data_IF_451231235959
#
_entry.id   IF_451231235959
#
_cell.length_a   1.000
_cell.length_b   1.000
_cell.length_c   1.000
_cell.angle_alpha   90.00
_cell.angle_beta   90.00
_cell.angle_gamma   90.00
#
_symmetry.space_group_name_H-M   'P 1'
#
loop_
_entity.id
_entity.type
_entity.pdbx_description
1 polymer ?
#
# COMPACT_ATOMS: atom_id res chain seq x y z
N UNK A 1 -7.83 9.39 18.22
CA UNK A 1 -8.74 8.61 17.29
C UNK A 1 -8.77 7.10 17.89
N UNK A 2 -9.73 6.48 17.54
CA UNK A 2 -10.87 4.76 18.48
C UNK A 2 -10.11 4.07 17.36
N UNK A 3 -9.77 3.02 17.95
CA UNK A 3 -9.33 1.45 17.45
C UNK A 3 -10.30 0.69 18.09
N UNK A 4 -11.60 1.00 17.55
CA UNK A 4 -12.27 -0.50 17.90
C UNK A 4 -12.16 -2.04 17.51
N UNK A 5 -11.76 -1.78 16.13
CA UNK A 5 -11.33 -2.73 15.41
C UNK A 5 -9.40 -3.51 15.96
N UNK A 6 -9.29 -2.92 16.68
CA UNK A 6 -7.97 -3.04 17.20
C UNK A 6 -6.97 -3.17 15.96
N UNK A 7 -7.23 -2.62 14.74
CA UNK A 7 -6.11 -2.67 14.00
C UNK A 7 -4.57 -2.26 14.22
N UNK A 8 -3.74 -3.03 14.00
CA UNK A 8 -2.30 -3.10 14.28
C UNK A 8 -2.27 -3.05 15.56
N UNK A 9 -2.39 -3.75 16.53
CA UNK A 9 -1.86 -3.80 18.13
C UNK A 9 -1.63 -5.31 17.62
N UNK A 10 -0.51 -5.15 18.97
CA UNK A 10 0.62 -6.54 19.08
C UNK A 10 0.94 -7.04 18.28
N UNK A 11 1.41 -6.32 18.08
CA UNK A 11 2.67 -6.25 16.50
C UNK A 11 1.93 -7.32 15.19
N UNK A 12 0.84 -6.80 15.20
CA UNK A 12 -0.39 -7.94 13.98
C UNK A 12 -0.01 -7.20 12.78
N UNK A 13 0.05 -7.28 11.35
CA UNK A 13 0.36 -7.41 10.39
C UNK A 13 1.73 -6.79 10.08
N UNK A 14 2.03 -5.91 9.29
CA UNK A 14 3.07 -5.44 8.97
C UNK A 14 3.99 -5.00 10.10
N UNK A 15 3.64 -4.93 11.22
CA UNK A 15 4.36 -4.13 12.39
C UNK A 15 5.33 -5.63 12.75
N UNK A 16 5.15 -6.58 12.60
CA UNK A 16 6.09 -8.02 13.12
C UNK A 16 7.22 -7.55 11.82
N UNK A 17 7.30 -7.01 10.79
CA UNK A 17 8.25 -6.99 9.61
C UNK A 17 9.35 -5.77 9.65
N UNK A 18 8.47 -4.33 9.52
CA UNK A 18 8.31 -3.01 10.24
C UNK A 18 9.45 -2.25 11.45
N UNK A 19 8.71 -2.70 12.34
CA UNK A 19 9.45 -2.71 13.86
C UNK A 19 11.16 -2.71 13.52
N UNK A 20 11.49 -4.05 13.05
CA UNK A 20 12.77 -4.49 13.08
C UNK A 20 13.92 -3.57 12.35
N UNK A 21 13.04 -3.20 10.73
CA UNK A 21 13.36 -2.55 9.54
C UNK A 21 13.80 -0.91 10.43
N UNK A 22 12.72 -0.72 11.20
CA UNK A 22 12.71 1.05 11.18
C UNK A 22 14.29 0.93 12.52
N UNK A 23 14.65 -0.38 13.41
CA UNK A 23 15.52 -0.42 13.87
C UNK A 23 16.55 -0.39 13.81
N UNK A 24 17.03 -0.85 12.65
CA UNK A 24 17.87 -1.45 11.99
C UNK A 24 18.49 0.36 11.15
N UNK A 25 17.07 0.59 10.56
CA UNK A 25 17.69 2.03 9.25
C UNK A 25 16.80 2.90 9.64
N UNK A 26 16.59 3.65 10.63
CA UNK A 26 15.46 5.05 11.33
C UNK A 26 14.71 5.55 10.40
N UNK A 27 15.76 5.84 9.11
CA UNK A 27 15.65 7.12 8.02
C UNK A 27 14.70 6.51 7.18
N UNK A 28 14.01 5.07 6.92
CA UNK A 28 13.40 4.28 6.23
C UNK A 28 12.04 4.13 6.77
N UNK A 29 11.22 5.10 8.18
CA UNK A 29 10.29 4.89 8.86
C UNK A 29 9.34 5.76 8.00
N UNK A 30 9.47 6.55 7.82
CA UNK A 30 8.64 7.71 6.77
C UNK A 30 7.96 7.13 6.01
N UNK A 31 8.76 5.63 5.27
CA UNK A 31 7.37 5.11 3.89
C UNK A 31 6.70 3.88 4.85
N UNK A 32 6.53 3.65 6.03
CA UNK A 32 6.12 2.56 6.51
C UNK A 32 4.64 3.33 7.52
N UNK A 33 4.31 2.56 7.80
CA UNK A 33 2.78 2.16 8.24
C UNK A 33 2.08 3.43 8.29
N UNK A 34 0.99 3.52 7.83
CA UNK A 34 -0.09 4.67 7.78
C UNK A 34 -1.30 3.75 8.74
N UNK A 35 -2.26 4.43 9.65
CA UNK A 35 -3.26 4.22 9.96
C UNK A 35 -4.33 4.88 8.87
N UNK A 36 -5.34 4.07 8.76
CA UNK A 36 -6.69 4.50 7.35
C UNK A 36 -7.55 5.05 8.73
N UNK A 37 -7.90 6.41 9.12
CA UNK A 37 -8.84 6.96 9.88
C UNK A 37 -10.04 7.23 8.84
N UNK A 38 -11.27 6.95 9.54
CA UNK A 38 -12.47 7.48 9.10
C UNK A 38 -13.25 8.74 9.68
N UNK A 39 -12.93 9.69 9.07
CA UNK A 39 -12.62 11.51 9.63
C UNK A 39 -14.07 11.09 10.21
N UNK A 40 -15.44 10.79 9.81
CA UNK A 40 -16.44 11.25 10.04
C UNK A 40 -16.95 10.97 11.73
N UNK A 41 -16.14 9.12 11.69
CA UNK A 41 -16.30 8.91 13.01
C UNK A 41 -15.18 9.00 14.12
N UNK A 42 -13.84 9.66 13.54
CA UNK A 42 -12.04 9.75 14.24
C UNK A 42 -12.28 8.16 14.00
N UNK A 43 -12.05 7.09 13.59
CA UNK A 43 -12.08 5.53 13.87
C UNK A 43 -10.96 5.18 12.92
N UNK A 44 -10.07 4.33 13.07
CA UNK A 44 -9.25 3.66 12.76
C UNK A 44 -10.21 2.52 12.05
N UNK A 45 -9.69 2.19 10.43
CA UNK A 45 -10.73 1.14 9.79
C UNK A 45 -9.38 0.59 9.07
N UNK A 46 -8.17 0.44 8.73
CA UNK A 46 -7.84 -0.27 8.08
C UNK A 46 -6.06 0.19 8.13
N UNK A 47 -4.89 -0.34 7.82
CA UNK A 47 -3.86 0.46 7.59
C UNK A 47 -3.37 0.47 6.48
N UNK A 48 -2.55 1.03 5.67
CA UNK A 48 -1.36 0.89 4.56
C UNK A 48 -0.24 0.94 4.71
N UNK A 49 0.80 0.86 4.16
CA UNK A 49 2.27 0.51 4.30
C UNK A 49 2.83 0.38 2.84
N UNK A 50 3.92 1.32 2.70
CA UNK A 50 5.20 0.83 1.27
C UNK A 50 5.80 -0.30 2.16
N UNK A 51 7.16 -0.85 1.32
CA UNK A 51 7.45 -2.33 1.45
C UNK A 51 9.06 -1.99 2.23
N UNK A 52 9.01 -0.44 1.68
CA UNK A 52 10.83 0.20 2.07
C UNK A 52 10.72 1.20 1.07
N UNK A 53 11.66 1.76 1.46
CA UNK A 53 12.09 3.36 -0.03
C UNK A 53 12.29 2.21 -0.79
N UNK A 54 12.04 3.14 -2.26
CA UNK A 54 12.42 3.01 -3.28
C UNK A 54 13.29 1.85 -3.31
N UNK A 55 13.58 0.72 -4.52
CA UNK A 55 14.89 0.33 -4.69
C UNK A 55 15.74 0.81 -5.64
N UNK A 56 16.78 0.13 -6.43
CA UNK A 56 17.55 1.01 -7.42
C UNK A 56 16.87 1.20 -8.23
N UNK A 57 16.10 0.98 -8.62
CA UNK A 57 15.39 1.10 -10.32
C UNK A 57 14.05 2.22 -9.55
N UNK A 58 14.02 3.03 -8.39
CA UNK A 58 12.98 3.55 -7.99
C UNK A 58 11.54 2.85 -7.99
N UNK A 59 11.66 1.43 -7.92
CA UNK A 59 10.40 0.72 -7.78
C UNK A 59 9.91 0.95 -6.10
N UNK A 60 8.97 1.47 -6.08
CA UNK A 60 7.62 1.13 -4.68
C UNK A 60 6.53 0.35 -4.73
N UNK A 61 6.32 -0.53 -3.85
CA UNK A 61 5.84 -1.23 -3.55
C UNK A 61 4.63 -1.16 -2.18
N UNK A 62 3.56 -0.81 -2.49
CA UNK A 62 2.43 -0.79 -1.79
C UNK A 62 1.62 -2.10 -0.88
N UNK A 63 1.20 -1.96 0.50
CA UNK A 63 0.32 -2.95 0.81
C UNK A 63 -0.75 -2.34 1.62
N UNK A 64 -1.94 -2.82 1.75
CA UNK A 64 -2.79 -2.15 2.21
C UNK A 64 -4.24 -3.13 2.81
N UNK A 65 -4.72 -2.94 3.91
CA UNK A 65 -6.08 -3.59 4.14
C UNK A 65 -6.69 -2.66 5.09
N UNK A 66 -7.84 -2.82 4.49
CA UNK A 66 -9.35 -2.46 5.58
C UNK A 66 -9.99 -3.10 6.10
N UNK A 67 -10.41 -3.09 7.37
CA UNK A 67 -11.56 -3.87 7.76
C UNK A 67 -12.70 -4.13 7.04
N UNK A 68 -13.18 -5.27 7.46
CA UNK A 68 -14.15 -6.02 6.44
C UNK A 68 -15.84 -5.27 6.79
N UNK A 69 -16.08 -4.82 7.73
CA UNK A 69 -17.12 -3.79 7.86
C UNK A 69 -16.98 -2.45 7.04
N UNK A 70 -15.91 -2.20 6.68
CA UNK A 70 -15.78 -0.46 5.48
C UNK A 70 -15.11 -1.08 4.16
N UNK A 71 -15.15 -2.26 4.15
CA UNK A 71 -14.74 -2.64 2.44
C UNK A 71 -15.96 -2.33 1.56
N UNK A 72 -15.31 -2.45 0.39
CA UNK A 72 -16.79 -2.49 -1.18
C UNK A 72 -17.18 -0.54 -0.60
N UNK A 73 -16.52 0.46 0.21
CA UNK A 73 -17.08 1.81 0.07
C UNK A 73 -15.90 2.77 -0.35
N UNK A 74 -15.07 2.59 -1.14
CA UNK A 74 -13.95 3.59 -1.59
C UNK A 74 -13.08 3.59 -1.02
N UNK A 75 -13.06 3.55 0.30
CA UNK A 75 -11.83 3.74 1.43
C UNK A 75 -10.58 2.96 0.89
N UNK A 76 -10.21 2.42 0.56
CA UNK A 76 -9.14 1.54 -0.44
C UNK A 76 -8.69 2.45 -1.45
N UNK A 77 -9.64 3.24 -2.44
CA UNK A 77 -9.23 3.70 -3.65
C UNK A 77 -8.72 4.86 -3.35
N UNK A 78 -9.48 5.77 -2.09
CA UNK A 78 -8.94 7.26 -1.70
C UNK A 78 -7.69 6.58 -0.90
N UNK A 79 -7.24 5.69 -0.21
CA UNK A 79 -6.08 5.40 0.52
C UNK A 79 -4.79 5.56 -0.24
N UNK A 80 -5.24 4.52 -0.79
CA UNK A 80 -4.04 4.66 -2.32
C UNK A 80 -3.84 5.55 -2.84
N UNK A 81 -4.70 6.78 -3.36
CA UNK A 81 -4.68 7.42 -4.03
C UNK A 81 -3.91 8.73 -3.96
N UNK A 82 -4.08 8.71 -2.11
CA UNK A 82 -3.20 9.69 -1.19
C UNK A 82 -1.84 9.15 -0.94
N UNK A 83 -1.82 8.08 -0.82
CA UNK A 83 -0.35 7.49 -0.72
C UNK A 83 0.99 8.03 -2.13
N UNK A 84 0.09 7.44 -2.88
CA UNK A 84 1.19 7.37 -4.28
C UNK A 84 1.14 9.11 -4.32
N UNK A 85 -0.02 9.67 -4.12
CA UNK A 85 0.80 11.10 -4.51
C UNK A 85 1.78 12.06 -3.74
N UNK A 86 1.49 11.00 -2.59
CA UNK A 86 2.20 11.36 -1.24
C UNK A 86 3.93 11.24 -1.93
N UNK A 87 3.93 9.89 -2.55
CA UNK A 87 5.41 9.29 -3.08
C UNK A 87 5.83 10.14 -3.74
N UNK A 88 4.95 10.78 -4.76
CA UNK A 88 5.44 11.12 -6.15
C UNK A 88 5.93 12.86 -5.95
N UNK A 89 5.80 13.02 -4.11
CA UNK A 89 7.07 14.39 -3.92
C UNK A 89 8.50 13.89 -3.44
N UNK A 90 8.76 12.30 -3.33
CA UNK A 90 10.36 12.11 -3.75
C UNK A 90 10.08 11.89 -5.21
N UNK A 91 11.61 12.68 -5.82
CA UNK A 91 11.98 12.50 -6.78
C UNK A 91 12.91 10.91 -7.41
N UNK A 92 12.96 10.38 -6.51
CA UNK A 92 13.72 9.08 -6.50
C UNK A 92 12.54 7.82 -7.13
N UNK A 93 11.12 8.40 -6.84
CA UNK A 93 10.66 7.01 -7.12
C UNK A 93 9.45 7.33 -8.44
N UNK A 94 9.97 6.13 -9.49
CA UNK A 94 9.99 6.09 -10.51
C UNK A 94 8.98 4.71 -11.04
N UNK A 95 8.45 3.97 -10.22
CA UNK A 95 7.35 3.18 -10.55
C UNK A 95 6.79 2.30 -9.23
N UNK A 96 4.93 2.60 -9.45
CA UNK A 96 4.28 1.87 -8.48
C UNK A 96 4.21 0.54 -8.49
N UNK A 97 4.37 -0.01 -7.59
CA UNK A 97 4.25 -1.25 -7.87
C UNK A 97 2.82 -2.04 -6.84
N UNK A 98 2.47 -2.98 -7.31
CA UNK A 98 1.57 -3.71 -6.35
C UNK A 98 1.29 -5.51 -6.57
N UNK A 99 1.72 -6.30 -5.27
CA UNK A 99 1.71 -7.09 -5.60
C UNK A 99 0.50 -8.13 -4.54
N UNK A 100 -0.31 -9.16 -5.26
CA UNK A 100 -1.04 -9.54 -4.73
C UNK A 100 -1.75 -10.94 -5.38
N UNK A 101 -2.11 -11.75 -4.57
CA UNK A 101 -2.86 -13.28 -4.62
C UNK A 101 -3.49 -13.02 -5.61
N UNK A 102 -3.39 -13.89 -6.77
CA UNK A 102 -3.95 -14.42 -7.58
C UNK A 102 -5.72 -14.99 -7.73
N UNK A 103 -5.94 -15.19 -6.23
CA UNK A 103 -7.02 -15.21 -5.56
C UNK A 103 -7.96 -14.11 -5.25
N UNK A 104 -7.47 -12.76 -5.23
CA UNK A 104 -7.80 -11.43 -4.55
C UNK A 104 -8.52 -10.78 -5.77
N UNK A 105 -9.77 -11.11 -5.98
CA UNK A 105 -10.41 -10.94 -7.18
C UNK A 105 -10.17 -8.68 -6.80
N UNK A 106 -10.77 -8.69 -5.95
CA UNK A 106 -11.09 -7.46 -5.32
C UNK A 106 -10.07 -6.19 -5.37
N UNK A 107 -8.76 -7.04 -4.72
CA UNK A 107 -7.49 -6.01 -5.09
C UNK A 107 -7.13 -6.11 -6.43
N UNK A 108 -7.49 -7.00 -7.23
CA UNK A 108 -6.85 -7.33 -8.67
C UNK A 108 -8.05 -6.18 -9.25
N UNK A 109 -9.26 -6.32 -9.07
CA UNK A 109 -10.39 -4.96 -9.60
C UNK A 109 -10.08 -4.04 -8.78
N UNK A 110 -8.94 -3.75 -8.15
CA UNK A 110 -8.95 -2.28 -7.92
C UNK A 110 -7.54 -1.70 -8.74
N UNK A 111 -6.74 -2.73 -8.45
CA UNK A 111 -5.32 -1.85 -8.99
C UNK A 111 -5.45 -2.10 -10.80
N UNK A 112 -6.41 -2.79 -11.41
CA UNK A 112 -7.02 -2.51 -12.74
C UNK A 112 -7.57 -0.79 -13.05
N UNK A 113 -8.38 -1.00 -11.94
CA UNK A 113 -9.23 0.78 -11.84
C UNK A 113 -8.09 1.45 -11.85
N UNK A 114 -6.88 1.49 -10.88
CA UNK A 114 -5.53 2.84 -11.39
C UNK A 114 -5.36 2.27 -12.41
N UNK A 115 -5.37 1.17 -13.40
CA UNK A 115 -4.27 0.98 -14.74
C UNK A 115 -3.29 0.77 -14.86
N UNK A 116 -2.72 -0.03 -13.65
CA UNK A 116 -1.60 -0.94 -13.70
C UNK A 116 -1.45 -1.82 -14.22
N UNK A 117 -0.51 -2.07 -15.02
CA UNK A 117 -0.12 -3.13 -16.04
C UNK A 117 0.46 -4.40 -15.48
N UNK A 118 -0.51 -5.88 -15.44
CA UNK A 118 0.05 -7.02 -15.47
C UNK A 118 1.70 -6.94 -16.12
N UNK A 119 2.55 -7.87 -14.69
CA UNK A 119 3.72 -8.09 -15.15
C UNK A 119 4.18 -9.63 -15.40
N UNK A 120 3.91 -10.27 -14.22
CA UNK A 120 3.66 -11.71 -14.34
C UNK A 120 3.35 -12.14 -12.66
N UNK A 121 4.00 -13.26 -12.24
CA UNK A 121 4.01 -13.74 -11.01
C UNK A 121 5.81 -13.88 -10.33
N UNK A 122 5.50 -13.83 -9.05
CA UNK A 122 6.39 -14.19 -8.06
C UNK A 122 5.79 -15.49 -7.34
N UNK A 123 6.88 -16.23 -6.76
CA UNK A 123 6.91 -16.68 -5.62
C UNK A 123 7.09 -16.27 -4.54
N UNK A 124 6.27 -16.10 -3.69
CA UNK A 124 6.35 -15.03 -1.84
C UNK A 124 6.66 -16.49 -0.83
N UNK A 125 7.67 -16.38 -0.24
CA UNK A 125 7.65 -18.20 0.83
C UNK A 125 6.72 -17.69 2.29
N UNK A 126 5.97 -16.75 2.23
CA UNK A 126 5.16 -16.84 3.44
C UNK A 126 3.80 -16.96 2.46
N UNK A 127 3.51 -15.67 1.82
CA UNK A 127 2.13 -15.98 1.01
C UNK A 127 2.18 -16.41 -0.10
N UNK A 128 2.98 -17.48 -0.89
CA UNK A 128 2.56 -18.18 -1.88
C UNK A 128 2.81 -17.47 -3.21
N UNK A 129 2.09 -18.01 -3.93
CA UNK A 129 1.82 -17.04 -5.48
C UNK A 129 1.30 -15.85 -5.58
N UNK A 130 2.06 -15.02 -6.12
CA UNK A 130 1.79 -13.30 -6.32
C UNK A 130 1.86 -13.03 -7.41
N UNK A 131 0.42 -11.97 -8.06
CA UNK A 131 0.98 -11.56 -9.54
C UNK A 131 1.33 -10.37 -9.36
N UNK A 132 2.09 -9.72 -9.97
CA UNK A 132 2.43 -8.36 -10.32
C UNK A 132 1.91 -7.31 -10.66
N UNK A 133 2.17 -6.11 -10.27
CA UNK A 133 1.54 -4.85 -11.61
C UNK A 133 2.16 -3.77 -10.97
N UNK A 134 2.08 -3.14 -12.17
CA UNK A 134 2.94 -1.94 -12.10
C UNK A 134 2.60 -0.72 -12.90
N UNK A 135 2.59 0.43 -12.37
CA UNK A 135 2.46 1.79 -13.03
C UNK A 135 3.42 2.83 -13.27
N UNK A 136 3.72 2.88 -14.26
CA UNK A 136 5.30 4.53 -13.78
C UNK A 136 4.97 5.66 -13.55
N UNK A 137 5.47 6.11 -12.68
CA UNK A 137 5.27 7.37 -11.34
C UNK A 137 4.34 8.85 -13.04
N UNK A 138 5.42 8.52 -14.12
CA UNK A 138 4.76 9.70 -15.39
C UNK A 138 3.03 9.14 -16.17
N UNK A 139 2.93 7.78 -15.72
CA UNK A 139 1.92 7.24 -16.19
C UNK A 139 0.54 7.51 -15.51
N UNK A 140 1.26 7.47 -14.33
CA UNK A 140 0.17 7.88 -12.97
C UNK A 140 0.00 9.26 -12.69
N UNK A 141 1.16 9.71 -13.18
CA UNK A 141 0.37 11.47 -13.14
C UNK A 141 -0.23 12.23 -14.30
N UNK A 142 -0.32 11.53 -15.09
CA UNK A 142 -0.67 11.74 -16.40
C UNK A 142 -2.31 11.66 -16.32
N UNK A 143 -2.76 10.13 -15.68
CA UNK A 143 -3.92 9.78 -15.21
C UNK A 143 -4.80 9.97 -13.91
N UNK A 144 -3.93 10.55 -13.10
CA UNK A 144 -4.29 10.56 -11.43
C UNK A 144 -4.00 12.01 -11.38
N UNK A 145 -3.31 12.63 -11.56
CA UNK A 145 -2.18 14.38 -11.42
C UNK A 145 -1.38 13.82 -9.86
N UNK A 146 -0.90 14.53 -9.10
CA UNK A 146 0.09 14.39 -8.60
C UNK A 146 -0.28 14.87 -7.02
N UNK A 147 -1.42 15.79 -6.92
CA UNK A 147 -2.29 16.31 -6.48
C UNK A 147 -3.63 16.68 -6.19
#
# INVERSE_FOLDING_TARGET
FSNPLRVLIDFQGPLAWRVPQVKADPACNKWFVRWIVLKEKQEIIGSTSFHGAPDSDGALEIGLGIESEYQNQGFAKEALLGMWRWALTFPEVQTFRYTVSPDNLASIALINYFGFEYKGQQMDEIDGAENIYEMRAVDFIAKWGSN
#
